data_IF_864637129324
#
_entry.id   IF_864637129324
#
_cell.length_a   1.000
_cell.length_b   1.000
_cell.length_c   1.000
_cell.angle_alpha   90.00
_cell.angle_beta   90.00
_cell.angle_gamma   90.00
#
_symmetry.space_group_name_H-M   'P 1'
#
loop_
_entity.id
_entity.type
_entity.pdbx_description
1 polymer ?
#
# COMPACT_ATOMS: atom_id res chain seq x y z
N UNK A 1 -31.73 12.27 -10.45
CA UNK A 1 -30.85 10.70 -9.66
C UNK A 1 -30.20 10.55 -10.94
N UNK A 2 -30.73 10.50 -11.54
CA UNK A 2 -29.57 9.76 -12.51
C UNK A 2 -28.78 10.42 -13.17
N UNK A 3 -28.79 12.27 -13.33
CA UNK A 3 -27.46 12.88 -13.21
C UNK A 3 -26.55 12.73 -12.00
N UNK A 4 -27.14 12.04 -10.83
CA UNK A 4 -26.11 12.41 -9.92
C UNK A 4 -25.44 11.07 -10.29
N UNK A 5 -25.87 10.16 -10.42
CA UNK A 5 -25.49 8.53 -10.65
C UNK A 5 -24.62 8.39 -11.71
N UNK A 6 -24.67 9.15 -12.48
CA UNK A 6 -24.11 9.63 -13.75
C UNK A 6 -22.43 10.49 -13.67
N UNK A 7 -22.55 11.13 -12.59
CA UNK A 7 -21.32 11.84 -12.27
C UNK A 7 -20.94 11.47 -10.92
N UNK A 8 -21.36 10.94 -10.34
CA UNK A 8 -20.34 10.09 -9.50
C UNK A 8 -20.20 8.76 -9.66
N UNK A 9 -20.65 7.90 -10.65
CA UNK A 9 -19.90 7.10 -11.83
C UNK A 9 -18.60 7.51 -12.51
N UNK A 10 -18.74 8.98 -12.99
CA UNK A 10 -17.83 9.67 -14.31
C UNK A 10 -16.58 9.90 -13.35
N UNK A 11 -17.07 10.55 -11.77
CA UNK A 11 -15.69 10.37 -11.18
C UNK A 11 -14.84 9.78 -10.48
N UNK A 12 -15.91 8.16 -10.23
CA UNK A 12 -15.14 7.20 -9.47
C UNK A 12 -14.62 6.26 -10.88
N UNK A 13 -14.78 6.48 -12.42
CA UNK A 13 -13.57 6.36 -13.61
C UNK A 13 -13.09 7.13 -13.43
N UNK A 14 -12.67 8.26 -12.74
CA UNK A 14 -11.29 8.87 -12.92
C UNK A 14 -10.47 8.67 -12.19
N UNK A 15 -11.02 7.95 -10.65
CA UNK A 15 -10.05 7.41 -9.84
C UNK A 15 -8.89 6.46 -10.30
N UNK A 16 -10.18 5.60 -10.84
CA UNK A 16 -9.00 4.43 -11.67
C UNK A 16 -7.59 4.44 -12.22
N UNK A 17 -7.91 5.63 -12.91
CA UNK A 17 -6.31 6.06 -14.02
C UNK A 17 -5.15 6.25 -12.60
N UNK A 18 -5.86 7.21 -12.02
CA UNK A 18 -4.87 8.02 -10.66
C UNK A 18 -4.49 6.98 -9.48
N UNK A 19 -5.40 5.60 -9.49
CA UNK A 19 -5.03 4.68 -8.28
C UNK A 19 -3.58 3.77 -9.29
N UNK A 20 -3.63 3.86 -10.54
CA UNK A 20 -2.54 2.81 -11.17
C UNK A 20 -1.82 3.87 -11.40
N UNK A 21 -1.66 4.94 -11.92
CA UNK A 21 -0.41 5.91 -11.09
C UNK A 21 0.42 5.89 -10.20
N UNK A 22 -0.48 6.29 -9.14
CA UNK A 22 -0.10 5.85 -7.71
C UNK A 22 0.42 4.50 -7.00
N UNK A 23 -0.05 3.52 -7.81
CA UNK A 23 0.23 1.80 -7.64
C UNK A 23 1.74 1.96 -8.31
N UNK A 24 2.13 2.28 -9.70
CA UNK A 24 2.87 2.28 -10.28
C UNK A 24 4.42 2.93 -9.60
N UNK A 25 3.94 4.40 -9.23
CA UNK A 25 4.84 5.11 -8.45
C UNK A 25 5.44 4.08 -7.43
N UNK A 26 4.30 3.98 -6.24
CA UNK A 26 4.73 3.28 -5.83
C UNK A 26 5.45 2.19 -5.54
N UNK A 27 5.09 1.02 -6.47
CA UNK A 27 6.11 -0.08 -7.18
C UNK A 27 7.33 0.20 -7.50
N UNK A 28 7.54 1.48 -8.49
CA UNK A 28 9.16 2.00 -8.83
C UNK A 28 9.49 2.35 -7.56
N UNK A 29 9.14 3.23 -6.75
CA UNK A 29 9.91 3.44 -5.65
C UNK A 29 10.70 2.11 -4.38
N UNK A 30 9.81 1.08 -4.76
CA UNK A 30 9.67 -0.35 -3.67
C UNK A 30 11.27 -1.03 -4.70
N UNK A 31 11.26 -0.65 -6.44
CA UNK A 31 12.28 -1.33 -6.82
C UNK A 31 13.29 -0.76 -6.66
N UNK A 32 13.06 0.96 -7.00
CA UNK A 32 14.39 1.39 -7.06
C UNK A 32 15.59 1.74 -5.33
N UNK A 33 14.41 1.15 -4.63
CA UNK A 33 14.66 1.29 -2.90
C UNK A 33 16.25 0.29 -3.00
N UNK A 34 17.11 0.99 -2.21
CA UNK A 34 18.53 0.20 -2.13
C UNK A 34 17.97 -0.79 -1.13
N UNK A 35 18.53 -2.42 -1.80
CA UNK A 35 18.25 -3.37 -0.91
C UNK A 35 17.64 -4.22 -2.15
N UNK A 36 18.03 -5.94 -1.10
CA UNK A 36 17.70 -6.73 -2.43
C UNK A 36 16.63 -7.47 -1.40
N UNK A 37 15.71 -7.68 -1.57
CA UNK A 37 14.68 -8.30 -1.41
C UNK A 37 14.36 -9.78 -1.61
N UNK A 38 15.56 -10.39 -1.80
CA UNK A 38 15.36 -11.88 -1.68
C UNK A 38 17.10 -11.86 -0.50
N UNK A 39 17.66 -11.58 -0.89
CA UNK A 39 19.06 -10.87 0.86
C UNK A 39 18.22 -10.46 1.59
N UNK A 40 17.40 -9.56 2.00
CA UNK A 40 16.46 -9.29 3.03
C UNK A 40 15.92 -10.93 4.11
N UNK A 41 15.09 -11.53 3.03
CA UNK A 41 14.54 -12.40 3.63
C UNK A 41 15.58 -13.65 4.04
N UNK A 42 16.62 -13.88 3.16
CA UNK A 42 17.24 -15.25 3.75
C UNK A 42 18.13 -14.51 4.86
N UNK A 43 18.76 -13.61 5.07
CA UNK A 43 19.15 -13.09 6.36
C UNK A 43 18.60 -12.50 7.43
N UNK A 44 16.94 -12.62 7.02
CA UNK A 44 16.65 -12.48 8.42
C UNK A 44 16.65 -13.62 9.23
N UNK A 45 16.63 -15.14 9.23
CA UNK A 45 16.42 -16.00 9.59
C UNK A 45 18.15 -16.25 10.93
N UNK A 46 19.09 -15.46 10.47
CA UNK A 46 20.06 -15.16 11.15
C UNK A 46 21.03 -16.43 11.35
N UNK A 47 21.12 -17.47 10.45
CA UNK A 47 21.65 -18.15 10.14
C UNK A 47 22.72 -18.89 10.02
N UNK A 48 23.41 -17.97 8.32
CA UNK A 48 24.14 -18.14 7.90
C UNK A 48 24.32 -16.83 6.94
N UNK A 49 25.36 -16.35 6.39
CA UNK A 49 25.47 -15.71 4.79
C UNK A 49 24.97 -16.81 3.91
N UNK A 50 23.83 -15.91 3.10
CA UNK A 50 23.56 -17.19 2.04
C UNK A 50 23.98 -17.25 0.98
N UNK A 51 24.19 -18.50 0.44
CA UNK A 51 24.92 -19.03 -0.76
C UNK A 51 24.88 -17.94 -1.94
N UNK A 52 25.31 -17.73 -2.91
CA UNK A 52 25.07 -16.98 -4.38
C UNK A 52 23.69 -17.85 -5.01
N UNK A 53 23.97 -19.50 -4.96
CA UNK A 53 23.02 -19.86 -5.39
C UNK A 53 21.51 -20.00 -4.76
N UNK A 54 21.53 -19.94 -3.42
CA UNK A 54 20.33 -20.13 -2.55
C UNK A 54 19.71 -18.43 -3.02
N UNK A 55 20.20 -17.74 -3.23
CA UNK A 55 20.00 -15.81 -3.64
C UNK A 55 19.59 -15.78 -4.86
N UNK A 56 20.20 -16.54 -5.72
CA UNK A 56 20.04 -16.70 -7.02
C UNK A 56 18.34 -17.75 -7.51
N UNK A 57 18.67 -18.66 -6.50
CA UNK A 57 16.85 -19.37 -6.91
C UNK A 57 15.96 -18.65 -6.12
N UNK A 58 16.06 -17.52 -4.57
CA UNK A 58 15.27 -16.81 -4.30
C UNK A 58 14.49 -15.79 -5.59
N UNK A 59 15.35 -15.34 -5.66
CA UNK A 59 15.19 -13.93 -6.62
C UNK A 59 14.36 -14.55 -7.92
N UNK A 60 14.99 -15.79 -8.50
CA UNK A 60 14.23 -16.37 -9.68
C UNK A 60 12.79 -16.98 -8.93
N UNK A 61 12.33 -17.86 -8.25
CA UNK A 61 11.12 -17.88 -7.33
C UNK A 61 10.19 -16.59 -7.02
N UNK A 62 11.10 -15.68 -6.73
CA UNK A 62 10.36 -14.44 -6.43
C UNK A 62 10.32 -13.61 -7.99
N UNK A 63 10.43 -13.92 -9.36
CA UNK A 63 10.33 -13.20 -10.52
C UNK A 63 11.50 -11.65 -10.61
N UNK A 64 12.33 -12.06 -9.69
CA UNK A 64 12.99 -10.33 -9.39
C UNK A 64 13.92 -10.19 -10.84
N UNK A 65 14.01 -11.55 -11.32
CA UNK A 65 14.88 -11.08 -12.57
C UNK A 65 14.11 -10.90 -13.83
N UNK A 66 12.84 -10.72 -13.89
CA UNK A 66 12.12 -10.41 -14.88
C UNK A 66 11.76 -8.72 -15.26
N UNK A 67 11.63 -8.59 -16.21
CA UNK A 67 11.57 -6.89 -16.47
C UNK A 67 10.42 -6.22 -15.46
N UNK A 68 10.90 -4.91 -15.38
CA UNK A 68 9.81 -4.24 -14.17
C UNK A 68 8.58 -4.27 -14.59
N UNK A 69 8.30 -4.07 -15.98
CA UNK A 69 7.00 -3.91 -15.91
C UNK A 69 5.88 -5.29 -16.06
N UNK A 70 6.63 -6.32 -16.30
CA UNK A 70 5.95 -8.02 -15.87
C UNK A 70 6.10 -8.06 -14.35
N UNK A 71 7.14 -7.32 -13.15
CA UNK A 71 6.55 -7.55 -12.36
C UNK A 71 5.68 -6.28 -11.83
N UNK A 72 5.50 -5.56 -12.45
CA UNK A 72 4.42 -4.64 -11.59
C UNK A 72 3.02 -5.64 -12.20
N UNK A 73 2.60 -6.03 -13.65
CA UNK A 73 1.85 -6.55 -13.84
C UNK A 73 1.47 -7.76 -12.80
N UNK A 74 2.16 -8.49 -12.80
CA UNK A 74 2.05 -9.80 -11.46
C UNK A 74 1.53 -9.05 -10.57
N UNK A 75 2.32 -8.70 -9.87
CA UNK A 75 2.09 -7.58 -8.30
C UNK A 75 0.47 -7.05 -8.47
N UNK A 76 0.09 -6.65 -9.57
CA UNK A 76 -1.20 -5.68 -9.78
C UNK A 76 -2.33 -7.04 -9.78
N UNK A 77 -2.00 -7.90 -10.75
CA UNK A 77 -3.24 -9.38 -10.54
C UNK A 77 -3.48 -9.84 -9.34
N UNK A 78 -1.99 -9.86 -8.52
CA UNK A 78 -2.36 -10.62 -6.87
C UNK A 78 -2.72 -10.17 -6.34
N UNK A 79 -2.46 -8.60 -6.36
CA UNK A 79 -3.28 -7.15 -5.31
C UNK A 79 -5.27 -7.21 -5.75
N UNK A 80 -5.73 -7.54 -7.41
CA UNK A 80 -6.59 -7.37 -7.16
C UNK A 80 -7.24 -8.72 -6.71
N UNK A 81 -6.89 -9.94 -6.76
CA UNK A 81 -6.85 -11.32 -6.19
C UNK A 81 -7.09 -11.19 -4.11
N UNK A 82 -6.50 -10.11 -3.72
CA UNK A 82 -6.23 -10.00 -2.11
C UNK A 82 -4.96 -10.44 -2.02
N UNK A 83 -3.95 -10.28 -2.41
CA UNK A 83 -2.27 -10.91 -2.44
C UNK A 83 -1.33 -9.31 -2.37
N UNK A 84 -1.43 -8.82 -1.31
CA UNK A 84 -0.25 -7.94 -1.08
C UNK A 84 0.96 -8.19 -1.07
N UNK A 85 1.37 -9.30 -0.95
CA UNK A 85 2.44 -9.90 -0.42
C UNK A 85 2.97 -9.94 0.77
N UNK A 86 3.95 -9.97 1.19
CA UNK A 86 4.65 -10.26 2.55
C UNK A 86 5.30 -8.95 2.55
N UNK A 87 5.33 -8.54 4.38
CA UNK A 87 6.04 -7.72 4.32
C UNK A 87 7.67 -8.32 5.01
N UNK A 88 9.02 -7.47 4.06
CA UNK A 88 10.00 -8.06 4.59
C UNK A 88 10.34 -7.62 6.12
N UNK A 89 9.44 -6.77 6.63
CA UNK A 89 10.45 -6.19 8.15
C UNK A 89 9.47 -7.35 8.92
N UNK A 90 8.05 -7.49 8.93
CA UNK A 90 6.97 -8.12 9.83
C UNK A 90 6.73 -9.43 9.34
N UNK A 91 7.53 -9.93 8.26
CA UNK A 91 7.34 -11.41 7.78
C UNK A 91 5.42 -11.73 7.63
N UNK A 92 4.37 -10.60 7.73
CA UNK A 92 3.40 -10.91 7.73
C UNK A 92 2.57 -10.68 6.57
N UNK A 93 1.55 -11.42 6.18
CA UNK A 93 0.75 -10.50 5.41
C UNK A 93 0.55 -9.56 5.26
N UNK A 94 1.07 -8.14 4.32
CA UNK A 94 0.52 -6.91 4.13
C UNK A 94 -0.63 -6.84 4.57
N UNK A 95 -1.67 -7.41 3.81
CA UNK A 95 -3.30 -7.38 4.23
C UNK A 95 -3.56 -7.50 5.32
N UNK A 96 -3.25 -8.50 5.89
CA UNK A 96 -3.56 -8.70 7.53
C UNK A 96 -3.02 -7.50 8.35
N UNK A 97 -1.78 -7.12 8.26
CA UNK A 97 -1.49 -5.60 9.06
C UNK A 97 -2.23 -4.48 8.73
N UNK A 98 -2.59 -4.17 7.43
CA UNK A 98 -3.51 -3.73 6.87
C UNK A 98 -4.89 -3.06 7.56
N UNK A 99 -5.84 -4.54 7.60
CA UNK A 99 -6.83 -4.91 8.27
C UNK A 99 -6.86 -5.02 9.82
N UNK A 100 -5.75 -5.40 10.40
CA UNK A 100 -5.01 -5.11 11.73
C UNK A 100 -5.19 -3.53 12.51
N UNK A 101 -4.61 -3.10 11.56
CA UNK A 101 -4.61 -1.60 11.47
C UNK A 101 -5.50 -0.24 10.84
N UNK A 102 -5.87 -0.71 10.32
CA UNK A 102 -7.13 0.17 9.85
C UNK A 102 -8.46 0.62 10.75
N UNK A 103 -8.57 -0.63 11.92
CA UNK A 103 -9.67 0.24 12.95
C UNK A 103 -9.26 1.66 13.89
N UNK A 104 -7.81 0.88 14.17
CA UNK A 104 -7.18 2.47 14.93
C UNK A 104 -7.12 3.52 14.13
N UNK A 105 -6.52 3.73 13.35
CA UNK A 105 -6.41 4.99 12.45
C UNK A 105 -7.81 5.35 11.78
N UNK A 106 -8.99 4.60 11.67
CA UNK A 106 -10.21 4.72 11.27
C UNK A 106 -10.59 5.93 12.80
N UNK A 107 -10.91 5.00 13.97
CA UNK A 107 -10.86 6.09 15.06
C UNK A 107 -10.32 6.92 15.33
N UNK A 108 -9.02 7.20 15.29
CA UNK A 108 -8.22 8.31 15.54
C UNK A 108 -9.04 9.26 14.44
N UNK A 109 -9.09 9.12 13.10
CA UNK A 109 -9.41 9.92 12.20
C UNK A 109 -11.06 10.78 12.49
N UNK A 110 -11.98 9.34 13.21
CA UNK A 110 -13.31 9.54 13.67
C UNK A 110 -13.00 10.62 14.66
N UNK A 111 -12.45 10.54 15.83
CA UNK A 111 -12.16 11.54 16.87
C UNK A 111 -11.62 12.75 16.23
N UNK A 112 -10.85 13.32 15.78
CA UNK A 112 -10.34 14.18 15.24
C UNK A 112 -11.16 14.88 14.26
N UNK A 113 -11.95 14.06 13.38
CA UNK A 113 -13.50 15.22 12.89
C UNK A 113 -14.10 15.60 14.01
N UNK A 114 -14.23 14.71 15.10
CA UNK A 114 -15.19 15.25 15.74
C UNK A 114 -14.72 16.41 16.81
N UNK A 115 -13.42 16.24 16.72
CA UNK A 115 -12.76 17.79 17.61
C UNK A 115 -12.67 19.03 16.80
N UNK A 116 -12.81 18.93 15.37
CA UNK A 116 -12.52 19.75 14.69
C UNK A 116 -13.59 20.58 14.25
N UNK A 117 -14.99 19.40 14.07
CA UNK A 117 -16.43 20.47 14.36
C UNK A 117 -16.59 20.69 15.06
N UNK A 118 -16.41 20.22 16.87
CA UNK A 118 -16.43 20.83 18.10
C UNK A 118 -15.87 22.21 18.27
N UNK A 119 -14.77 22.39 17.66
CA UNK A 119 -13.84 23.42 17.82
C UNK A 119 -13.99 24.63 16.79
N UNK A 120 -14.65 24.23 16.15
CA UNK A 120 -14.99 25.24 14.56
C UNK A 120 -16.96 25.29 14.88
N UNK A 121 -17.55 25.10 15.62
CA UNK A 121 -18.70 25.50 15.91
C UNK A 121 -18.40 26.46 17.19
N UNK A 122 -17.73 26.24 18.14
CA UNK A 122 -17.70 27.36 19.22
C UNK A 122 -16.73 28.50 18.01
N UNK A 123 -15.87 28.45 17.63
CA UNK A 123 -15.12 29.33 16.90
C UNK A 123 -16.35 30.41 15.81
N UNK A 124 -17.14 29.49 15.16
CA UNK A 124 -18.49 30.26 14.61
C UNK A 124 -18.84 30.83 15.65
N UNK A 125 -19.49 30.60 16.65
CA UNK A 125 -20.75 30.98 17.70
C UNK A 125 -19.72 32.35 18.43
N UNK A 126 -18.50 32.49 18.45
CA UNK A 126 -18.06 33.42 19.26
C UNK A 126 -18.00 34.98 18.19
N UNK A 127 -19.27 35.88 18.68
CA UNK A 127 -19.31 37.32 17.63
C UNK A 127 -18.38 37.85 17.74
N UNK A 128 -17.54 38.16 17.25
CA UNK A 128 -16.14 39.29 16.85
C UNK A 128 -17.04 40.63 17.74
N UNK A 129 -16.40 40.56 18.67
CA UNK A 129 -16.67 42.40 19.45
C UNK A 129 -15.57 42.84 19.40
#
# INVERSE_FOLDING_TARGET
MKELILYALRRFCMLIPFLIGLTLVAFLLGVLSPGDPALALLTMDGTSEPTAEELDALRHAMGLDQPVWIQYGQWLMNALHGDLGVSYLTQKPVLDEIIRRFPITFHLAVWAIGWVLVLSLIHISEPTR
#
